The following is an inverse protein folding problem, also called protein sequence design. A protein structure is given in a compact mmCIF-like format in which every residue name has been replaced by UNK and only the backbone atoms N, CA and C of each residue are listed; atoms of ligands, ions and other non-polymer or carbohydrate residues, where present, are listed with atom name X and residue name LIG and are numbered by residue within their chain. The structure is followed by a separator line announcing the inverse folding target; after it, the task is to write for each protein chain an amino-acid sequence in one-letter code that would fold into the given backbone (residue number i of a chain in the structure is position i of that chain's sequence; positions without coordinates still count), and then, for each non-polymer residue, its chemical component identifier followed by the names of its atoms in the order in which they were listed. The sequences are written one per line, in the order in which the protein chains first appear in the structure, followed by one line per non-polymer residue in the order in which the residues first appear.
data_IF_584903091425
#
_entry.id   IF_584903091425
#
_cell.length_a   1.000
_cell.length_b   1.000
_cell.length_c   1.000
_cell.angle_alpha   90.00
_cell.angle_beta   90.00
_cell.angle_gamma   90.00
#
_symmetry.space_group_name_H-M   'P 1'
#
loop_
_entity.id
_entity.type
_entity.pdbx_description
1 polymer ?
#
# COMPACT_ATOMS: atom_id res chain seq x y z
N UNK A 1 -12.38 5.40 15.88
CA UNK A 1 -11.66 3.74 15.92
C UNK A 1 -12.33 3.06 16.84
N UNK A 2 -13.26 3.63 17.35
CA UNK A 2 -13.57 3.05 18.99
C UNK A 2 -14.53 1.80 19.15
N UNK A 3 -14.54 1.12 17.89
CA UNK A 3 -15.71 -0.40 17.73
C UNK A 3 -14.50 -1.13 16.78
N UNK A 4 -13.90 -0.56 16.05
CA UNK A 4 -13.21 -1.94 15.05
C UNK A 4 -14.40 -2.08 14.22
N UNK A 5 -13.75 -2.67 13.30
CA UNK A 5 -14.90 -3.29 11.96
C UNK A 5 -14.51 -4.80 11.89
N UNK A 6 -15.91 -5.72 12.11
CA UNK A 6 -15.71 -7.02 12.69
C UNK A 6 -15.15 -7.51 11.02
N UNK A 7 -14.16 -8.37 10.85
CA UNK A 7 -14.23 -9.55 9.73
C UNK A 7 -15.50 -9.47 8.70
N UNK A 8 -14.91 -9.26 7.37
CA UNK A 8 -16.25 -8.85 6.45
C UNK A 8 -16.13 -9.99 5.43
N UNK A 9 -14.85 -10.67 4.78
CA UNK A 9 -14.83 -11.58 4.29
C UNK A 9 -14.70 -12.86 4.83
N UNK A 10 -15.46 -13.72 4.09
CA UNK A 10 -16.09 -15.10 4.98
C UNK A 10 -15.38 -16.24 4.76
N UNK A 11 -14.57 -15.57 3.29
CA UNK A 11 -13.60 -16.99 2.65
C UNK A 11 -12.77 -17.41 3.64
N UNK A 12 -12.25 -18.45 3.60
CA UNK A 12 -10.62 -19.51 4.05
C UNK A 12 -10.77 -20.24 2.94
N UNK A 13 -10.24 -19.89 1.72
CA UNK A 13 -9.58 -20.29 0.52
C UNK A 13 -8.24 -20.61 1.06
N UNK A 14 -7.48 -21.43 0.03
CA UNK A 14 -5.88 -22.08 0.20
C UNK A 14 -5.83 -21.98 -1.51
N UNK A 15 -4.49 -22.22 -2.07
CA UNK A 15 -4.19 -22.63 -2.82
C UNK A 15 -4.13 -23.90 -3.64
N UNK A 16 -4.09 -24.90 -2.81
CA UNK A 16 -4.27 -26.35 -3.43
C UNK A 16 -5.61 -26.71 -3.65
N UNK A 17 -5.74 -28.65 -3.60
CA UNK A 17 -7.23 -29.23 -4.18
C UNK A 17 -8.13 -28.64 -2.97
N UNK A 18 -9.36 -27.83 -3.50
CA UNK A 18 -10.13 -27.49 -5.02
C UNK A 18 -9.70 -27.04 -5.96
N UNK A 19 -9.12 -25.69 -4.96
CA UNK A 19 -8.85 -24.11 -5.69
C UNK A 19 -8.03 -24.67 -6.84
N UNK A 20 -6.82 -24.93 -6.77
CA UNK A 20 -5.91 -25.65 -8.25
C UNK A 20 -6.17 -26.33 -9.21
N UNK A 21 -7.51 -27.00 -8.96
CA UNK A 21 -7.85 -28.19 -10.39
C UNK A 21 -7.82 -27.54 -11.63
N UNK A 22 -7.85 -26.87 -12.05
CA UNK A 22 -7.89 -26.10 -13.50
C UNK A 22 -6.92 -25.48 -13.64
N UNK A 23 -5.83 -25.31 -12.66
CA UNK A 23 -4.43 -24.69 -12.71
C UNK A 23 -3.40 -25.78 -13.48
N UNK A 24 -2.85 -25.49 -14.58
CA UNK A 24 -1.57 -26.27 -15.01
C UNK A 24 -1.22 -27.47 -14.58
N UNK A 25 -0.77 -28.38 -14.86
CA UNK A 25 -0.45 -29.74 -14.36
C UNK A 25 1.20 -29.94 -14.97
N UNK A 26 2.04 -30.56 -13.79
CA UNK A 26 3.18 -31.31 -14.45
C UNK A 26 3.18 -32.21 -15.26
N UNK A 27 4.40 -32.42 -15.54
CA UNK A 27 4.16 -33.96 -16.39
C UNK A 27 3.95 -35.27 -15.51
N UNK A 28 3.79 -35.25 -14.51
CA UNK A 28 3.25 -36.41 -13.44
C UNK A 28 1.38 -36.02 -13.18
N UNK A 29 0.65 -35.00 -13.71
CA UNK A 29 -0.45 -34.70 -13.58
C UNK A 29 -0.63 -34.26 -12.29
N UNK A 30 -0.25 -33.58 -11.42
CA UNK A 30 -0.21 -32.80 -10.48
C UNK A 30 -0.29 -31.15 -10.85
N UNK A 31 -1.19 -30.61 -10.20
CA UNK A 31 -1.58 -29.20 -10.26
C UNK A 31 -0.45 -28.52 -9.76
N UNK A 32 -0.60 -27.40 -10.22
CA UNK A 32 0.43 -26.16 -9.86
C UNK A 32 -0.32 -25.65 -8.65
N UNK A 33 0.22 -24.59 -7.65
CA UNK A 33 -0.48 -23.70 -7.02
C UNK A 33 -1.47 -22.53 -7.34
N UNK A 34 -2.60 -22.30 -6.90
CA UNK A 34 -3.24 -21.01 -7.71
C UNK A 34 -2.26 -20.12 -7.27
N UNK A 35 -1.12 -19.52 -6.54
CA UNK A 35 -0.67 -18.52 -5.75
C UNK A 35 -1.09 -17.57 -5.37
N UNK A 36 -0.83 -17.28 -4.30
CA UNK A 36 -1.40 -16.41 -3.48
C UNK A 36 -1.75 -14.92 -3.98
N UNK A 37 -1.38 -14.51 -5.14
CA UNK A 37 -2.21 -13.47 -5.71
C UNK A 37 -3.78 -13.69 -6.17
N UNK A 38 -3.67 -14.79 -6.88
CA UNK A 38 -4.95 -15.17 -7.14
C UNK A 38 -6.14 -15.37 -6.39
N UNK A 39 -5.31 -16.61 -5.42
CA UNK A 39 -6.01 -16.03 -4.28
C UNK A 39 -6.75 -15.52 -3.50
N UNK A 40 -5.63 -14.55 -3.08
CA UNK A 40 -6.15 -13.10 -2.79
C UNK A 40 -7.87 -12.53 -3.49
N UNK A 41 -7.03 -11.97 -4.57
CA UNK A 41 -8.34 -11.45 -6.08
C UNK A 41 -9.72 -12.22 -6.17
N UNK A 42 -9.49 -13.78 -5.75
CA UNK A 42 -10.80 -14.46 -5.95
C UNK A 42 -11.45 -14.53 -4.70
N UNK A 43 -10.97 -14.39 -3.49
CA UNK A 43 -11.57 -14.25 -2.31
C UNK A 43 -12.49 -12.71 -1.85
N UNK A 44 -12.05 -11.40 -2.89
CA UNK A 44 -12.22 -10.13 -2.93
C UNK A 44 -13.55 -10.56 -4.21
N UNK A 45 -12.90 -10.70 -5.01
CA UNK A 45 -14.27 -10.73 -6.10
C UNK A 45 -15.35 -11.64 -5.33
N UNK A 46 -14.97 -12.80 -4.61
CA UNK A 46 -16.60 -13.80 -4.09
C UNK A 46 -17.63 -12.71 -2.69
N UNK A 47 -16.49 -12.06 -2.09
CA UNK A 47 -17.12 -11.24 -1.39
C UNK A 47 -18.05 -10.39 -1.96
N UNK A 48 -17.69 -9.74 -3.42
CA UNK A 48 -18.95 -8.69 -4.42
C UNK A 48 -19.55 -9.73 -4.74
N UNK A 49 -19.19 -10.83 -4.91
CA UNK A 49 -20.35 -11.40 -5.90
C UNK A 49 -20.43 -11.21 -7.52
N UNK A 50 -19.02 -10.74 -7.64
CA UNK A 50 -19.15 -9.73 -9.25
C UNK A 50 -17.38 -10.20 -9.73
N UNK A 51 -17.37 -9.79 -11.16
CA UNK A 51 -18.40 -9.92 -11.93
C UNK A 51 -19.41 -11.22 -12.20
N UNK A 52 -20.62 -11.01 -13.05
CA UNK A 52 -20.95 -12.51 -13.28
C UNK A 52 -19.78 -12.97 -14.55
N UNK A 53 -19.57 -12.03 -15.98
CA UNK A 53 -18.54 -12.51 -16.73
C UNK A 53 -17.34 -11.82 -16.54
N UNK A 54 -15.97 -12.73 -17.15
CA UNK A 54 -14.87 -12.13 -16.82
C UNK A 54 -15.19 -10.75 -18.07
N UNK A 55 -13.71 -10.23 -18.69
CA UNK A 55 -13.90 -9.66 -19.91
C UNK A 55 -12.42 -9.73 -20.85
N UNK A 56 -12.70 -9.62 -21.90
CA UNK A 56 -11.39 -9.85 -22.91
C UNK A 56 -10.55 -11.04 -23.12
N UNK A 57 -9.28 -11.56 -23.17
CA UNK A 57 -8.38 -12.21 -23.68
C UNK A 57 -6.80 -11.42 -22.85
N UNK A 58 -6.31 -12.96 -22.06
CA UNK A 58 -5.36 -13.06 -21.62
C UNK A 58 -4.57 -14.43 -22.45
N UNK A 59 -3.34 -13.87 -23.16
CA UNK A 59 -2.46 -14.90 -23.54
C UNK A 59 -1.03 -15.19 -23.02
N UNK A 60 -0.05 -15.72 -22.57
CA UNK A 60 0.82 -15.79 -22.44
C UNK A 60 2.06 -17.29 -22.32
N UNK A 61 3.18 -17.15 -22.25
CA UNK A 61 3.95 -18.72 -21.52
C UNK A 61 4.34 -18.30 -20.52
N UNK A 62 4.72 -19.15 -19.63
CA UNK A 62 5.65 -19.50 -18.67
C UNK A 62 6.45 -21.13 -18.39
N UNK A 63 7.52 -20.81 -17.78
CA UNK A 63 8.00 -21.76 -17.49
C UNK A 63 8.44 -22.24 -15.90
N UNK A 64 8.36 -23.40 -14.84
CA UNK A 64 7.82 -23.47 -13.62
C UNK A 64 9.11 -23.54 -13.32
N UNK A 65 9.40 -22.74 -12.05
CA UNK A 65 10.78 -22.76 -11.70
C UNK A 65 10.85 -24.43 -11.29
N UNK A 66 12.38 -24.80 -11.39
CA UNK A 66 13.03 -26.21 -10.94
C UNK A 66 12.50 -27.14 -12.27
N UNK A 67 11.84 -26.58 -13.18
CA UNK A 67 11.29 -27.80 -14.53
C UNK A 67 11.87 -26.88 -15.49
N UNK A 68 13.17 -26.69 -16.02
CA UNK A 68 13.91 -26.56 -16.87
C UNK A 68 13.63 -26.97 -18.50
N UNK A 69 13.08 -26.46 -19.31
CA UNK A 69 12.76 -26.98 -20.73
C UNK A 69 11.29 -27.34 -20.87
N UNK A 70 10.36 -27.41 -20.18
CA UNK A 70 9.02 -27.40 -20.16
C UNK A 70 8.27 -26.22 -20.07
N UNK A 71 8.06 -25.65 -21.33
CA UNK A 71 7.38 -24.44 -21.55
C UNK A 71 5.94 -24.64 -21.51
N UNK A 72 5.01 -23.54 -21.01
CA UNK A 72 3.65 -23.60 -21.26
C UNK A 72 2.86 -22.42 -21.82
N UNK A 73 2.37 -22.77 -22.75
CA UNK A 73 1.34 -21.03 -23.01
C UNK A 73 0.09 -21.32 -22.99
N UNK A 74 -0.68 -20.38 -22.31
CA UNK A 74 -1.97 -20.54 -21.88
C UNK A 74 -2.97 -19.46 -22.51
N UNK A 75 -4.05 -19.56 -22.90
CA UNK A 75 -4.94 -18.79 -23.82
C UNK A 75 -6.37 -18.77 -22.45
N UNK A 76 -6.62 -17.84 -21.95
CA UNK A 76 -7.98 -17.59 -21.59
C UNK A 76 -9.01 -16.44 -21.77
N UNK A 77 -10.20 -16.72 -22.63
CA UNK A 77 -11.00 -15.62 -23.07
C UNK A 77 -12.15 -15.41 -21.89
N UNK A 78 -11.97 -14.90 -20.96
CA UNK A 78 -12.77 -14.67 -19.50
C UNK A 78 -13.91 -14.63 -20.12
N UNK A 79 -14.85 -13.76 -20.80
CA UNK A 79 -16.22 -13.61 -21.90
C UNK A 79 -16.44 -15.08 -21.69
N UNK A 80 -15.77 -16.41 -21.63
CA UNK A 80 -16.58 -17.41 -21.92
C UNK A 80 -17.22 -18.22 -21.13
N UNK A 81 -16.50 -17.53 -19.76
CA UNK A 81 -17.14 -18.58 -18.86
C UNK A 81 -18.17 -17.27 -17.70
N UNK A 82 -18.78 -18.29 -17.03
CA UNK A 82 -19.44 -17.76 -16.11
C UNK A 82 -19.24 -17.91 -14.48
N UNK A 83 -19.04 -16.93 -13.64
CA UNK A 83 -18.47 -17.03 -11.93
C UNK A 83 -19.94 -17.39 -11.46
N UNK A 84 -19.90 -19.02 -11.25
CA UNK A 84 -21.47 -19.69 -10.20
C UNK A 84 -20.88 -18.94 -8.96
N UNK A 85 -20.87 -17.83 -8.47
CA UNK A 85 -21.31 -17.18 -6.99
C UNK A 85 -21.69 -18.14 -6.26
N UNK A 86 -22.91 -18.69 -6.55
CA UNK A 86 -24.12 -19.80 -5.63
C UNK A 86 -23.24 -21.13 -5.22
N UNK A 87 -22.22 -21.65 -5.96
CA UNK A 87 -21.50 -22.84 -5.60
C UNK A 87 -20.30 -22.33 -4.84
N UNK A 88 -20.03 -21.19 -4.85
CA UNK A 88 -18.60 -20.97 -4.25
C UNK A 88 -18.74 -21.02 -2.64
N UNK A 89 -18.33 -22.32 -1.89
CA UNK A 89 -18.65 -22.10 -0.16
C UNK A 89 -17.39 -21.23 -0.09
N UNK A 90 -17.44 -20.58 1.34
CA UNK A 90 -17.11 -20.13 2.11
C UNK A 90 -15.58 -20.54 2.19
N UNK A 91 -15.87 -22.10 2.85
CA UNK A 91 -14.76 -23.26 3.32
C UNK A 91 -14.88 -24.22 2.50
N UNK A 92 -13.96 -25.06 2.14
CA UNK A 92 -13.83 -26.61 1.80
C UNK A 92 -13.75 -27.92 2.57
N UNK A 93 -13.06 -27.15 3.57
CA UNK A 93 -12.09 -28.07 4.59
C UNK A 93 -13.50 -29.30 4.94
N UNK A 94 -14.73 -29.20 4.84
CA UNK A 94 -15.69 -30.06 5.40
C UNK A 94 -16.74 -30.86 3.97
N UNK A 95 -15.89 -30.42 2.98
CA UNK A 95 -16.22 -31.79 1.71
C UNK A 95 -17.10 -30.45 1.22
N UNK A 96 -17.19 -30.64 -0.50
CA UNK A 96 -17.36 -30.41 -1.60
C UNK A 96 -18.31 -30.93 -2.69
N UNK A 97 -18.64 -30.77 -3.44
CA UNK A 97 -19.47 -31.43 -4.39
C UNK A 97 -18.82 -30.78 -5.88
N UNK A 98 -18.88 -31.91 -6.82
CA UNK A 98 -18.15 -31.36 -8.21
C UNK A 98 -18.59 -30.26 -8.19
N UNK A 99 -19.79 -29.74 -8.61
CA UNK A 99 -20.24 -28.08 -8.98
C UNK A 99 -19.37 -26.72 -7.97
N UNK A 100 -19.36 -27.15 -7.16
CA UNK A 100 -18.43 -26.57 -5.68
C UNK A 100 -17.21 -26.27 -6.10
N UNK A 101 -16.64 -27.28 -6.53
CA UNK A 101 -14.94 -27.44 -6.74
C UNK A 101 -14.60 -26.55 -8.18
N UNK A 102 -15.77 -27.25 -9.01
CA UNK A 102 -15.78 -26.44 -10.64
C UNK A 102 -15.49 -24.57 -10.09
N UNK A 103 -16.89 -24.22 -9.63
CA UNK A 103 -17.02 -22.92 -9.60
C UNK A 103 -15.88 -22.04 -8.79
N UNK A 104 -15.02 -22.72 -7.40
CA UNK A 104 -14.14 -22.02 -6.93
C UNK A 104 -12.59 -21.87 -7.83
N UNK A 105 -12.72 -23.47 -8.73
CA UNK A 105 -11.43 -23.23 -9.27
C UNK A 105 -11.24 -22.82 -10.51
N UNK A 106 -12.64 -22.46 -11.34
CA UNK A 106 -12.86 -21.18 -12.32
C UNK A 106 -12.23 -20.11 -12.04
N UNK A 107 -12.72 -19.29 -10.90
CA UNK A 107 -12.61 -18.50 -10.80
C UNK A 107 -11.00 -18.14 -10.04
N UNK A 108 -9.99 -19.24 -9.66
CA UNK A 108 -9.37 -19.08 -9.29
C UNK A 108 -7.84 -19.12 -10.08
N UNK A 109 -8.14 -20.11 -11.54
CA UNK A 109 -7.90 -20.21 -12.47
C UNK A 109 -7.69 -18.73 -13.56
N UNK A 110 -9.07 -18.22 -13.70
CA UNK A 110 -9.25 -17.09 -14.26
C UNK A 110 -8.51 -16.25 -13.19
N UNK A 111 -8.59 -16.02 -12.20
CA UNK A 111 -7.57 -14.70 -11.22
C UNK A 111 -6.21 -15.13 -11.65
N UNK A 112 -5.26 -16.44 -11.92
CA UNK A 112 -4.30 -16.50 -11.90
C UNK A 112 -3.65 -16.36 -13.12
N UNK A 113 -4.52 -16.68 -14.40
CA UNK A 113 -4.31 -15.92 -15.88
C UNK A 113 -4.43 -14.88 -16.23
N UNK A 114 -5.56 -14.04 -15.38
CA UNK A 114 -5.73 -12.68 -15.82
C UNK A 114 -4.32 -11.85 -15.13
N UNK A 115 -3.28 -12.21 -14.70
CA UNK A 115 -1.94 -11.36 -13.78
C UNK A 115 -1.06 -12.36 -14.28
N UNK A 116 -1.12 -13.18 -15.75
CA UNK A 116 0.03 -14.23 -15.98
C UNK A 116 0.86 -14.37 -15.15
N UNK A 117 -0.09 -15.56 -14.36
CA UNK A 117 0.72 -16.44 -13.21
C UNK A 117 2.23 -17.03 -13.50
N UNK A 118 2.87 -16.69 -13.11
CA UNK A 118 4.08 -18.03 -13.13
C UNK A 118 3.77 -19.02 -12.28
N UNK A 119 3.30 -19.95 -12.85
CA UNK A 119 2.91 -21.15 -11.97
C UNK A 119 4.00 -21.84 -11.66
N UNK A 120 4.03 -22.70 -10.28
CA UNK A 120 4.86 -23.82 -9.70
C UNK A 120 4.26 -24.71 -8.82
N UNK A 121 5.33 -25.81 -8.16
CA UNK A 121 4.40 -26.19 -7.65
C UNK A 121 4.96 -26.17 -5.89
N UNK A 122 5.97 -25.10 -6.14
CA UNK A 122 6.59 -24.45 -4.49
C UNK A 122 6.04 -23.17 -4.22
N UNK A 123 6.38 -22.40 -5.51
CA UNK A 123 5.24 -21.07 -5.39
C UNK A 123 5.10 -20.20 -6.66
N UNK A 124 3.84 -20.09 -7.02
CA UNK A 124 3.45 -19.70 -7.78
C UNK A 124 3.19 -18.24 -7.90
N UNK A 125 3.24 -16.94 -8.38
CA UNK A 125 3.65 -15.73 -8.31
C UNK A 125 3.33 -14.60 -9.45
N UNK A 126 2.79 -13.71 -9.22
CA UNK A 126 2.32 -12.27 -9.82
C UNK A 126 2.80 -11.00 -9.03
N UNK A 127 2.76 -10.09 -10.00
CA UNK A 127 3.18 -8.81 -8.87
C UNK A 127 1.63 -7.65 -9.00
N UNK A 128 1.94 -6.81 -7.63
CA UNK A 128 0.65 -6.04 -7.12
C UNK A 128 -0.09 -5.74 -8.55
N UNK A 129 0.58 -4.88 -9.82
CA UNK A 129 0.54 -4.50 -10.60
C UNK A 129 -0.18 -5.34 -11.45
N UNK A 130 -0.01 -6.22 -11.88
CA UNK A 130 -0.92 -7.46 -12.93
C UNK A 130 -2.30 -7.51 -12.05
N UNK A 131 -2.39 -7.55 -10.76
CA UNK A 131 -3.62 -7.65 -9.84
C UNK A 131 -4.35 -6.68 -10.07
N UNK A 132 -3.99 -5.47 -9.68
CA UNK A 132 -4.81 -4.22 -10.00
C UNK A 132 -5.54 -3.99 -11.65
N UNK A 133 -4.55 -4.22 -12.45
CA UNK A 133 -5.03 -4.04 -13.86
C UNK A 133 -5.66 -5.08 -14.63
N UNK A 134 -5.41 -6.45 -13.44
CA UNK A 134 -6.66 -7.02 -13.93
C UNK A 134 -8.13 -6.46 -13.20
N UNK A 135 -8.19 -6.48 -12.42
CA UNK A 135 -9.49 -5.54 -11.45
C UNK A 135 -10.05 -5.36 -12.65
N UNK A 136 -9.38 -4.31 -13.21
CA UNK A 136 -10.26 -3.27 -13.80
C UNK A 136 -10.25 -3.39 -15.09
N UNK A 137 -8.94 -4.47 -16.02
CA UNK A 137 -9.35 -4.54 -17.10
C UNK A 137 -10.04 -6.13 -17.58
N UNK A 138 -10.08 -6.86 -16.67
CA UNK A 138 -10.89 -8.68 -17.09
C UNK A 138 -12.27 -8.52 -16.15
N UNK A 139 -12.37 -7.99 -14.98
CA UNK A 139 -13.38 -7.88 -14.63
C UNK A 139 -14.02 -6.94 -13.95
N UNK A 140 -13.65 -5.55 -14.66
CA UNK A 140 -14.47 -4.80 -14.57
C UNK A 140 -14.92 -3.72 -13.63
N UNK A 141 -13.52 -4.07 -12.21
CA UNK A 141 -13.61 -3.00 -11.16
C UNK A 141 -13.58 -1.53 -10.97
N UNK A 142 -13.73 -0.76 -10.16
CA UNK A 142 -13.15 0.41 -10.72
C UNK A 142 -11.94 0.94 -11.12
N UNK A 143 -11.92 1.44 -11.61
CA UNK A 143 -10.83 1.97 -12.71
C UNK A 143 -9.71 3.27 -11.94
N UNK A 144 -10.95 3.61 -10.77
CA UNK A 144 -9.97 4.35 -9.91
C UNK A 144 -8.84 4.02 -8.25
N UNK A 145 -9.46 2.62 -8.87
CA UNK A 145 -8.11 1.23 -7.78
C UNK A 145 -6.98 2.06 -8.18
N UNK A 146 -6.36 1.65 -6.35
CA UNK A 146 -5.08 2.51 -7.05
C UNK A 146 -4.36 1.66 -6.08
N UNK A 147 -2.98 1.71 -6.24
CA UNK A 147 -1.60 1.19 -6.04
C UNK A 147 -1.02 1.99 -4.76
N UNK A 148 -1.05 1.86 -3.84
CA UNK A 148 -0.40 2.48 -2.10
C UNK A 148 1.02 1.39 -2.25
N UNK A 149 1.97 2.05 -2.29
CA UNK A 149 3.37 1.47 -1.63
C UNK A 149 3.69 1.98 -0.24
N UNK A 150 3.72 1.27 0.90
CA UNK A 150 4.07 1.77 2.50
C UNK A 150 5.53 2.65 2.37
N UNK A 151 6.15 2.38 1.71
CA UNK A 151 7.33 3.63 1.86
C UNK A 151 6.90 4.55 1.30
N UNK A 152 6.03 5.56 0.56
CA UNK A 152 5.77 6.66 0.26
C UNK A 152 4.53 7.78 1.15
N UNK A 153 4.29 6.80 2.59
CA UNK A 153 3.32 7.27 3.50
C UNK A 153 4.15 7.71 4.41
N UNK A 154 3.59 8.29 5.95
CA UNK A 154 3.69 8.42 7.09
C UNK A 154 3.14 7.34 7.48
N UNK A 155 3.18 6.04 9.19
CA UNK A 155 2.46 5.29 9.45
C UNK A 155 1.35 5.61 9.29
N UNK A 156 0.54 6.48 10.07
CA UNK A 156 -0.31 7.35 10.23
C UNK A 156 -1.78 7.53 8.47
N UNK A 157 -0.56 8.31 7.55
CA UNK A 157 -1.23 8.45 6.43
C UNK A 157 -1.91 6.59 6.27
N UNK A 158 -0.73 5.94 6.21
CA UNK A 158 -1.05 4.53 5.71
C UNK A 158 -2.10 4.23 6.26
N UNK A 159 -2.18 3.99 8.00
CA UNK A 159 -3.15 3.48 8.55
C UNK A 159 -4.87 4.32 8.40
N UNK A 160 -4.40 5.56 7.76
CA UNK A 160 -5.80 6.14 7.93
C UNK A 160 -6.63 5.61 6.18
N UNK A 161 -5.87 5.26 5.03
CA UNK A 161 -5.91 4.59 3.86
C UNK A 161 -6.78 3.35 4.59
N UNK A 162 -5.73 2.25 5.50
CA UNK A 162 -6.18 1.08 5.89
C UNK A 162 -7.97 1.59 6.21
N UNK A 163 -7.96 2.18 7.43
CA UNK A 163 -9.48 2.18 8.34
C UNK A 163 -10.37 2.68 7.19
N UNK A 164 -10.02 3.54 6.35
CA UNK A 164 -10.90 4.49 5.61
C UNK A 164 -11.65 3.33 4.05
N UNK A 165 -10.54 2.47 4.09
CA UNK A 165 -11.34 0.88 3.19
C UNK A 165 -11.73 0.23 4.16
N UNK A 166 -11.58 -0.23 5.44
CA UNK A 166 -12.59 -0.97 6.06
C UNK A 166 -13.45 -0.87 6.38
N UNK A 167 -13.45 0.58 6.95
CA UNK A 167 -15.11 1.31 7.38
C UNK A 167 -16.08 1.33 6.53
N UNK A 168 -15.44 1.51 4.91
CA UNK A 168 -16.33 1.54 3.92
C UNK A 168 -16.71 0.11 3.53
N UNK A 169 -16.21 -0.96 4.23
CA UNK A 169 -16.32 -2.32 3.97
C UNK A 169 -15.99 -3.00 2.46
N UNK A 170 -14.57 -2.08 2.33
CA UNK A 170 -13.86 -2.60 1.08
C UNK A 170 -12.66 -3.27 1.37
N UNK A 171 -12.37 -4.61 0.73
CA UNK A 171 -11.57 -5.19 1.25
C UNK A 171 -10.14 -4.98 0.49
N UNK A 172 -9.40 -5.01 1.35
CA UNK A 172 -8.05 -4.66 0.84
C UNK A 172 -6.96 -5.39 0.27
N UNK A 173 -6.53 -5.60 -1.30
CA UNK A 173 -5.51 -6.38 -1.51
C UNK A 173 -4.22 -6.11 -0.82
N UNK A 174 -3.47 -6.68 -0.42
CA UNK A 174 -2.31 -6.18 0.34
C UNK A 174 -1.33 -7.49 0.16
N UNK A 175 -0.14 -6.76 0.40
CA UNK A 175 1.15 -7.79 -0.20
C UNK A 175 2.37 -6.73 1.12
N UNK A 176 3.35 -8.27 1.16
CA UNK A 176 4.43 -7.97 1.78
C UNK A 176 5.78 -8.71 1.89
N UNK A 177 6.84 -8.22 2.17
CA UNK A 177 7.35 -9.62 1.79
C UNK A 177 8.46 -10.13 3.37
N UNK A 178 8.22 -11.32 3.38
CA UNK A 178 9.47 -12.39 4.38
C UNK A 178 11.00 -12.37 3.96
N UNK A 179 11.66 -11.70 4.70
CA UNK A 179 12.84 -11.86 4.15
C UNK A 179 13.61 -12.93 3.82
N UNK A 180 13.31 -13.95 4.51
CA UNK A 180 13.60 -15.81 4.02
C UNK A 180 12.73 -16.59 3.07
N UNK A 181 11.24 -16.35 3.28
CA UNK A 181 10.10 -16.86 2.61
C UNK A 181 9.45 -16.09 1.32
N UNK A 182 10.21 -15.40 1.30
CA UNK A 182 9.74 -14.08 -0.05
C UNK A 182 8.11 -13.42 0.10
N UNK A 183 7.89 -13.15 -0.74
CA UNK A 183 6.66 -12.01 -1.21
C UNK A 183 4.98 -13.00 -0.74
N UNK A 184 4.44 -12.58 -0.21
CA UNK A 184 3.19 -12.98 0.03
C UNK A 184 2.04 -11.67 -0.35
N UNK A 185 0.72 -12.35 -1.23
CA UNK A 185 -0.33 -11.84 -1.18
C UNK A 185 -1.55 -11.70 -0.51
N UNK A 186 -2.45 -10.99 0.36
CA UNK A 186 -3.27 -11.69 1.37
C UNK A 186 -4.46 -10.77 1.05
N UNK A 187 -5.28 -10.78 1.73
CA UNK A 187 -6.69 -9.87 2.36
C UNK A 187 -6.70 -9.23 3.54
N UNK A 188 -6.92 -8.03 3.75
CA UNK A 188 -7.14 -7.11 4.98
C UNK A 188 -8.81 -7.00 4.87
N UNK A 189 -9.71 -6.97 5.90
CA UNK A 189 -10.98 -7.12 5.60
C UNK A 189 -11.53 -7.17 7.13
N UNK A 190 -11.09 -6.29 8.03
CA UNK A 190 -11.42 -5.91 9.86
C UNK A 190 -10.34 -5.37 10.40
N UNK A 191 -10.53 -4.54 11.34
CA UNK A 191 -10.02 -4.20 12.61
C UNK A 191 -10.36 -4.25 13.85
N UNK A 192 -9.81 -4.55 15.31
CA UNK A 192 -9.96 -4.60 16.15
C UNK A 192 -9.99 -3.01 16.98
N UNK A 193 -10.49 -2.47 18.30
CA UNK A 193 -10.39 -1.37 18.85
C UNK A 193 -8.52 -1.10 19.30
N UNK A 194 -8.12 -2.17 19.28
CA UNK A 194 -6.78 -1.70 19.51
C UNK A 194 -5.96 -1.54 18.30
N UNK A 195 -6.48 -1.86 16.74
CA UNK A 195 -5.64 -1.07 15.64
C UNK A 195 -5.20 -2.17 14.85
N UNK A 196 -5.32 -3.36 15.41
CA UNK A 196 -4.74 -4.36 14.78
C UNK A 196 -5.73 -5.02 13.49
N UNK A 197 -5.27 -5.37 12.66
CA UNK A 197 -5.85 -5.50 11.15
C UNK A 197 -6.07 -7.15 11.22
N UNK A 198 -7.62 -7.36 10.67
CA UNK A 198 -8.11 -8.88 10.43
C UNK A 198 -7.14 -9.26 8.91
N UNK A 199 -6.76 -10.45 8.80
CA UNK A 199 -5.92 -10.68 7.92
C UNK A 199 -6.39 -12.04 7.82
N UNK A 200 -6.57 -11.96 5.95
CA UNK A 200 -6.72 -13.71 6.00
C UNK A 200 -5.83 -13.97 4.94
N UNK A 201 -5.01 -14.61 5.12
CA UNK A 201 -3.76 -15.19 4.44
C UNK A 201 -3.65 -15.78 3.54
N UNK A 202 -5.22 -16.89 2.86
CA UNK A 202 -5.00 -17.32 2.12
C UNK A 202 -4.47 -18.55 1.90
N UNK A 203 -4.65 -19.25 3.31
CA UNK A 203 -3.90 -20.41 3.73
C UNK A 203 -4.88 -21.30 4.63
N UNK A 204 -6.41 -21.52 3.43
CA UNK A 204 -7.42 -22.50 4.18
C UNK A 204 -7.71 -21.83 5.36
N UNK A 205 -7.83 -20.84 5.50
CA UNK A 205 -8.05 -20.23 6.94
C UNK A 205 -6.70 -20.40 8.13
N UNK A 206 -5.69 -21.13 7.67
CA UNK A 206 -4.91 -21.12 8.96
C UNK A 206 -4.11 -19.96 8.95
N UNK A 207 -3.81 -19.67 10.14
CA UNK A 207 -2.89 -18.51 10.65
C UNK A 207 -4.39 -17.08 10.88
N UNK A 208 -5.49 -17.12 9.69
CA UNK A 208 -6.07 -15.86 9.84
C UNK A 208 -6.71 -15.07 11.12
N UNK A 209 -6.40 -13.76 11.45
CA UNK A 209 -6.39 -12.95 12.56
C UNK A 209 -6.18 -11.68 12.77
N UNK A 210 -6.27 -11.11 13.72
CA UNK A 210 -5.83 -9.57 14.36
C UNK A 210 -4.35 -10.05 14.64
N UNK A 211 -3.47 -8.80 13.56
CA UNK A 211 -2.44 -9.05 13.39
C UNK A 211 -1.70 -7.18 13.67
N UNK A 212 -0.72 -6.89 14.11
CA UNK A 212 -0.23 -5.91 13.71
C UNK A 212 0.05 -5.48 12.20
N UNK A 213 0.09 -4.58 11.69
CA UNK A 213 0.34 -4.47 10.39
C UNK A 213 1.59 -4.14 9.76
N UNK A 214 2.41 -3.60 11.01
CA UNK A 214 3.69 -3.07 11.11
C UNK A 214 4.88 -4.66 10.87
N UNK A 215 3.81 -5.32 11.51
CA UNK A 215 5.09 -6.69 11.79
C UNK A 215 4.05 -8.20 10.81
N UNK A 216 2.96 -8.33 10.76
CA UNK A 216 2.32 -9.05 9.75
C UNK A 216 3.15 -10.56 9.81
N UNK A 217 3.05 -11.44 11.52
CA UNK A 217 3.77 -12.32 11.52
C UNK A 217 3.30 -13.62 12.05
N UNK A 218 2.58 -14.34 11.02
CA UNK A 218 2.04 -15.44 11.42
C UNK A 218 2.99 -16.33 11.42
N UNK A 219 2.63 -17.23 12.40
CA UNK A 219 4.38 -18.65 13.12
C UNK A 219 5.04 -17.92 13.20
N UNK A 220 6.02 -18.19 12.33
CA UNK A 220 7.95 -17.92 12.16
C UNK A 220 7.86 -17.08 11.54
N UNK A 221 6.93 -16.55 10.35
CA UNK A 221 7.18 -15.44 9.00
C UNK A 221 6.94 -13.94 9.39
N UNK A 222 6.93 -12.89 8.70
CA UNK A 222 7.38 -11.44 9.08
C UNK A 222 7.37 -11.01 7.25
N UNK A 223 6.04 -10.71 7.52
CA UNK A 223 5.82 -9.91 6.15
C UNK A 223 5.81 -8.41 6.28
N UNK A 224 6.93 -7.98 6.75
CA UNK A 224 6.62 -6.27 7.32
C UNK A 224 7.77 -5.54 6.44
N UNK A 225 8.07 -6.13 5.61
CA UNK A 225 8.69 -5.33 4.71
C UNK A 225 8.42 -5.05 2.92
N UNK A 226 8.30 -3.93 2.51
CA UNK A 226 8.08 -3.79 0.85
C UNK A 226 6.99 -4.01 0.75
N UNK A 227 5.73 -3.44 1.63
CA UNK A 227 4.23 -3.52 1.87
C UNK A 227 3.74 -2.84 0.63
N UNK A 228 2.61 -3.49 -0.12
CA UNK A 228 1.70 -2.57 -0.98
C UNK A 228 0.56 -3.00 -1.10
N UNK A 229 -0.24 -1.89 -1.25
CA UNK A 229 -1.99 -2.05 -1.51
C UNK A 229 -2.57 -1.89 -2.20
N UNK A 230 -3.98 -2.62 -2.87
CA UNK A 230 -4.75 -1.89 -3.53
C UNK A 230 -5.71 -1.55 -3.15
N UNK A 231 -6.09 -0.16 -3.07
CA UNK A 231 -7.62 0.38 -2.29
C UNK A 231 -8.35 0.67 -3.27
N UNK A 232 -9.87 0.76 -3.05
CA UNK A 232 -10.68 0.87 -3.86
C UNK A 232 -11.26 0.06 -4.59
N UNK A 233 -11.15 -1.33 -4.33
CA UNK A 233 -11.70 -2.35 -5.38
C UNK A 233 -12.76 -2.50 -4.69
N UNK A 234 -13.79 -2.06 -5.85
CA UNK A 234 -15.13 -1.93 -5.80
C UNK A 234 -15.68 -2.46 -7.53
N UNK A 235 -17.04 -2.85 -7.44
CA UNK A 235 -18.03 -2.77 -8.63
C UNK A 235 -18.57 -2.24 -8.63
N UNK A 236 -18.62 -0.69 -8.27
CA UNK A 236 -18.97 0.59 -8.45
C UNK A 236 -17.73 1.36 -8.15
N UNK A 237 -18.03 3.00 -9.12
CA UNK A 237 -17.23 3.80 -9.27
C UNK A 237 -17.07 4.93 -7.49
N UNK A 238 -16.01 4.30 -6.85
CA UNK A 238 -15.67 4.69 -5.14
C UNK A 238 -14.83 5.51 -5.28
N UNK A 239 -13.97 5.73 -6.12
CA UNK A 239 -12.39 6.19 -6.21
C UNK A 239 -12.54 7.17 -7.65
N UNK A 240 -12.02 8.79 -7.28
CA UNK A 240 -11.93 9.65 -8.27
C UNK A 240 -10.77 8.82 -9.07
N UNK A 241 -10.70 9.03 -10.28
CA UNK A 241 -9.46 8.17 -11.34
C UNK A 241 -8.68 9.48 -11.49
N UNK A 242 -7.20 9.22 -10.39
CA UNK A 242 -6.72 10.29 -9.78
C UNK A 242 -5.31 9.79 -10.02
N UNK A 243 -4.36 10.82 -10.79
CA UNK A 243 -3.10 10.64 -10.70
C UNK A 243 -2.29 10.78 -9.79
N UNK A 244 -1.18 10.01 -9.74
CA UNK A 244 -0.47 9.95 -8.15
C UNK A 244 1.06 10.03 -8.64
N UNK A 245 1.75 11.92 -8.12
CA UNK A 245 3.22 11.44 -8.34
C UNK A 245 3.73 10.88 -7.02
N UNK A 246 4.95 10.17 -7.13
CA UNK A 246 6.22 10.42 -6.42
C UNK A 246 7.22 9.84 -7.14
N UNK A 247 8.35 10.10 -5.68
CA UNK A 247 9.49 10.09 -6.14
C UNK A 247 10.64 8.88 -5.59
N UNK A 248 11.13 7.99 -6.31
CA UNK A 248 12.36 6.72 -6.09
C UNK A 248 13.68 7.56 -5.29
N UNK A 249 13.97 9.20 -4.80
CA UNK A 249 14.63 9.24 -4.29
C UNK A 249 14.33 10.80 -3.06
N UNK A 250 14.64 10.79 -2.20
CA UNK A 250 14.42 11.52 -1.10
C UNK A 250 14.09 12.89 -1.81
N UNK A 251 13.58 13.93 -1.49
CA UNK A 251 13.36 15.12 -1.87
C UNK A 251 13.93 15.93 -0.79
N UNK A 252 14.93 17.08 -0.65
CA UNK A 252 15.75 17.28 0.39
C UNK A 252 15.92 18.93 0.12
N UNK A 253 16.10 19.80 0.85
CA UNK A 253 16.29 21.19 0.74
C UNK A 253 17.54 21.47 1.65
N UNK A 254 18.82 22.19 1.59
CA UNK A 254 19.60 22.79 2.06
C UNK A 254 19.77 23.86 2.03
N UNK A 255 20.49 24.74 2.89
CA UNK A 255 20.73 26.35 2.60
C UNK A 255 22.11 26.56 1.59
N UNK A 256 21.82 27.67 0.97
CA UNK A 256 22.95 27.90 -0.33
C UNK A 256 22.93 29.37 0.09
N UNK A 257 23.97 29.95 1.00
CA UNK A 257 24.07 31.30 1.48
C UNK A 257 22.34 32.03 1.93
N UNK A 258 22.35 32.85 1.04
CA UNK A 258 20.82 33.37 0.40
C UNK A 258 19.84 32.83 0.38
N UNK A 259 19.81 31.77 -0.64
CA UNK A 259 19.47 31.01 -1.39
C UNK A 259 18.92 29.29 -0.57
N UNK A 260 18.25 28.77 -0.96
CA UNK A 260 17.79 27.52 -1.14
C UNK A 260 18.60 26.65 -2.06
N UNK A 261 18.88 25.21 -1.76
CA UNK A 261 19.66 23.94 -2.86
C UNK A 261 18.18 22.76 -2.94
N UNK A 262 18.10 22.75 -3.70
CA UNK A 262 16.49 21.52 -3.96
C UNK A 262 17.25 20.60 -4.65
N UNK A 263 17.20 18.99 -4.07
CA UNK A 263 17.37 17.75 -4.48
C UNK A 263 16.55 16.91 -4.89
N UNK A 264 16.25 16.15 -5.79
CA UNK A 264 15.39 14.75 -5.82
C UNK A 264 15.60 13.84 -6.66
N UNK A 265 14.29 13.27 -7.28
CA UNK A 265 14.73 12.62 -8.28
C UNK A 265 13.84 12.73 -9.55
N UNK A 266 13.73 11.64 -10.59
CA UNK A 266 12.56 11.70 -11.50
C UNK A 266 11.41 11.92 -10.60
N UNK A 267 10.23 12.16 -11.19
CA UNK A 267 8.75 11.64 -10.61
C UNK A 267 7.90 10.53 -11.21
N UNK A 268 7.67 9.65 -10.62
CA UNK A 268 6.77 8.52 -11.17
C UNK A 268 5.80 8.66 -10.95
N UNK A 269 4.33 8.48 -12.25
CA UNK A 269 3.12 8.28 -11.52
C UNK A 269 2.41 6.58 -11.46
N UNK A 270 1.87 6.65 -9.87
CA UNK A 270 1.60 5.75 -9.23
C UNK A 270 0.10 5.48 -9.34
N UNK A 271 -0.70 6.70 -9.55
CA UNK A 271 -2.01 6.97 -9.77
C UNK A 271 -2.11 5.78 -11.31
N UNK A 272 -3.87 6.06 -11.10
CA UNK A 272 -4.72 5.57 -12.16
C UNK A 272 -4.74 5.73 -13.35
N UNK A 273 -4.65 7.20 -13.06
CA UNK A 273 -4.70 8.62 -14.38
C UNK A 273 -3.49 8.69 -14.91
N UNK A 274 -2.95 9.13 -16.14
CA UNK A 274 -2.30 10.10 -16.80
C UNK A 274 -1.73 10.96 -16.36
N UNK A 275 -0.96 11.79 -15.74
CA UNK A 275 -0.87 12.97 -15.15
C UNK A 275 -0.44 14.05 -16.13
N UNK A 276 -1.53 15.26 -16.34
CA UNK A 276 -0.56 16.35 -17.20
C UNK A 276 -0.62 17.47 -16.38
N UNK A 277 -0.12 18.28 -16.08
CA UNK A 277 -0.35 19.41 -15.40
C UNK A 277 0.93 20.21 -14.95
N UNK A 278 1.52 20.17 -13.40
CA UNK A 278 2.60 21.16 -13.02
C UNK A 278 3.39 20.89 -12.45
N UNK A 279 4.34 20.35 -11.92
CA UNK A 279 5.29 20.13 -10.94
C UNK A 279 6.04 21.55 -10.53
N UNK A 280 6.09 21.36 -8.82
CA UNK A 280 7.07 22.90 -8.59
C UNK A 280 7.34 22.50 -7.18
N UNK A 281 8.40 23.60 -6.55
CA UNK A 281 8.72 23.43 -5.48
C UNK A 281 8.09 24.39 -4.70
N UNK A 282 6.91 24.27 -4.08
CA UNK A 282 6.04 25.31 -3.11
C UNK A 282 6.78 25.54 -1.79
N UNK A 283 6.56 26.47 -1.67
CA UNK A 283 6.30 27.19 -0.05
C UNK A 283 4.99 27.28 0.76
N UNK A 284 4.87 27.02 1.47
CA UNK A 284 3.92 27.17 2.79
C UNK A 284 3.74 27.66 4.03
N UNK A 285 3.11 28.26 4.26
CA UNK A 285 2.82 29.09 5.71
C UNK A 285 1.21 29.01 5.95
N UNK A 286 0.61 28.59 6.65
CA UNK A 286 -0.94 28.73 6.51
C UNK A 286 -1.50 28.00 5.39
N UNK A 287 -2.53 29.02 5.17
CA UNK A 287 -2.82 29.42 3.89
C UNK A 287 -2.47 29.79 2.56
N UNK A 288 -0.80 30.18 2.84
CA UNK A 288 -0.05 31.00 1.96
C UNK A 288 0.48 29.83 1.16
N UNK A 289 0.35 30.26 0.06
CA UNK A 289 1.20 28.98 -1.23
C UNK A 289 2.22 30.07 -1.96
N UNK A 290 3.69 30.20 -1.83
CA UNK A 290 4.54 30.34 -3.07
C UNK A 290 4.99 29.77 -3.86
N UNK A 291 5.80 29.78 -5.09
CA UNK A 291 5.88 29.03 -5.90
C UNK A 291 7.83 29.17 -5.86
N UNK A 292 8.63 28.94 -5.29
CA UNK A 292 10.15 28.57 -6.01
C UNK A 292 10.34 28.47 -7.57
N UNK A 293 9.84 27.46 -7.92
CA UNK A 293 10.18 27.01 -8.78
C UNK A 293 9.02 26.16 -9.26
N UNK A 294 8.97 25.94 -10.51
CA UNK A 294 7.55 24.83 -11.48
C UNK A 294 8.17 24.59 -13.18
N UNK A 295 7.84 23.32 -13.40
CA UNK A 295 7.67 23.08 -14.43
C UNK A 295 6.38 21.90 -15.31
N UNK A 296 6.42 22.90 -16.03
CA UNK A 296 5.20 21.89 -16.99
C UNK A 296 5.42 20.46 -17.65
N UNK A 297 4.62 19.81 -17.41
CA UNK A 297 4.30 18.18 -17.95
C UNK A 297 3.23 18.60 -19.19
N UNK A 298 3.50 18.31 -20.11
CA UNK A 298 3.19 18.71 -21.30
C UNK A 298 2.35 17.03 -22.10
N UNK A 299 3.38 16.43 -21.66
CA UNK A 299 3.60 14.85 -22.63
C UNK A 299 2.77 14.25 -21.35
N UNK A 300 1.86 13.22 -21.34
CA UNK A 300 0.80 12.56 -20.34
C UNK A 300 2.08 11.35 -19.74
N UNK A 301 2.38 11.08 -18.27
CA UNK A 301 3.25 10.08 -17.47
C UNK A 301 2.36 9.46 -17.52
N UNK A 302 2.02 7.94 -17.99
CA UNK A 302 1.14 6.69 -18.27
C UNK A 302 1.51 6.39 -16.45
N UNK A 303 0.42 5.59 -15.99
CA UNK A 303 0.86 5.07 -14.93
C UNK A 303 2.30 4.10 -14.88
N UNK A 304 3.15 4.06 -14.01
CA UNK A 304 4.73 3.20 -13.73
C UNK A 304 5.21 4.52 -14.37
N UNK A 305 5.33 5.20 -15.63
CA UNK A 305 6.29 6.06 -16.15
C UNK A 305 6.88 6.66 -15.35
N UNK A 306 7.78 7.16 -16.23
CA UNK A 306 9.04 8.23 -15.43
C UNK A 306 9.12 9.34 -15.91
N UNK A 307 9.09 10.85 -15.53
CA UNK A 307 9.58 11.87 -16.04
C UNK A 307 10.35 12.66 -15.18
N UNK A 308 11.64 13.15 -15.85
CA UNK A 308 12.68 14.00 -15.46
C UNK A 308 12.37 15.58 -15.37
N UNK A 309 12.52 15.97 -13.68
CA UNK A 309 11.78 17.26 -13.58
C UNK A 309 13.23 18.00 -12.84
N UNK A 310 14.49 17.78 -13.26
CA UNK A 310 15.37 17.75 -13.05
C UNK A 310 15.78 19.51 -13.03
N UNK A 311 15.42 20.34 -13.97
CA UNK A 311 15.15 21.73 -13.88
C UNK A 311 14.67 22.55 -12.84
N UNK A 312 14.29 21.52 -11.68
CA UNK A 312 13.80 22.05 -10.30
C UNK A 312 15.04 22.10 -9.20
N UNK A 313 15.87 21.02 -9.55
CA UNK A 313 17.07 20.47 -8.49
C UNK A 313 18.51 21.72 -8.73
N UNK A 314 18.17 22.71 -8.37
CA UNK A 314 19.35 23.81 -8.30
C UNK A 314 18.82 24.00 -7.09
N UNK A 315 20.03 25.77 -7.29
CA UNK A 315 19.76 26.39 -6.50
C UNK A 315 18.88 27.63 -6.61
N UNK A 316 17.58 28.19 -5.67
CA UNK A 316 17.22 28.92 -5.96
C UNK A 316 16.80 30.37 -5.03
N UNK A 317 16.65 31.40 -5.64
CA UNK A 317 16.34 32.51 -4.84
C UNK A 317 15.12 32.64 -3.77
N UNK A 318 15.23 33.09 -2.76
CA UNK A 318 14.03 33.18 -1.93
C UNK A 318 12.79 34.27 -2.60
N UNK A 319 11.56 34.11 -2.67
CA UNK A 319 10.96 34.66 -2.96
C UNK A 319 10.82 36.40 -2.40
N UNK A 320 10.89 37.66 -3.30
CA UNK A 320 10.97 39.01 -2.65
C UNK A 320 9.99 39.21 -1.63
N UNK A 321 10.54 39.85 -0.47
CA UNK A 321 8.81 40.59 0.32
C UNK A 321 8.84 38.82 0.90
N UNK A 322 9.04 37.97 1.08
CA UNK A 322 8.86 37.37 1.93
C UNK A 322 8.86 37.18 3.74
N UNK A 323 7.54 37.01 3.69
CA UNK A 323 7.42 37.29 5.57
C UNK A 323 8.08 36.26 6.60
N UNK A 324 8.66 37.05 7.26
CA UNK A 324 9.17 36.35 8.37
C UNK A 324 8.38 34.86 9.04
N UNK A 325 8.79 33.84 9.41
CA UNK A 325 8.05 32.62 10.26
C UNK A 325 8.48 31.78 9.55
N UNK A 326 8.45 30.52 9.85
CA UNK A 326 8.52 29.38 9.52
C UNK A 326 7.95 28.94 8.22
N UNK A 327 8.84 28.28 7.19
CA UNK A 327 8.12 27.72 5.64
C UNK A 327 8.42 26.24 5.77
N UNK A 328 6.92 26.01 5.52
CA UNK A 328 7.50 24.51 4.66
C UNK A 328 6.85 24.43 3.33
N UNK A 329 8.60 23.80 3.07
CA UNK A 329 9.08 23.06 1.26
C UNK A 329 8.88 22.05 1.31
N UNK A 330 8.27 21.77 -0.18
CA UNK A 330 7.48 20.90 -0.94
C UNK A 330 7.95 20.24 -2.40
N UNK A 331 8.15 19.75 -2.51
CA UNK A 331 6.98 18.77 -3.87
C UNK A 331 5.93 19.00 -4.38
N UNK A 332 5.58 19.85 -4.96
CA UNK A 332 4.02 19.49 -5.23
C UNK A 332 3.45 19.35 -6.52
N UNK A 333 2.39 18.53 -7.12
CA UNK A 333 2.14 18.35 -8.55
C UNK A 333 0.46 18.75 -8.57
N UNK A 334 0.24 19.58 -9.85
CA UNK A 334 -1.28 19.77 -9.89
C UNK A 334 -1.39 19.30 -11.29
N UNK A 335 -2.88 19.02 -11.49
CA UNK A 335 -2.84 18.76 -12.87
C UNK A 335 -3.49 19.64 -13.35
N UNK A 336 -4.92 19.98 -14.75
CA UNK A 336 -5.00 20.72 -15.05
C UNK A 336 -6.32 20.83 -14.70
N UNK A 337 -7.21 20.32 -13.68
CA UNK A 337 -8.13 20.48 -13.26
C UNK A 337 -8.27 20.77 -11.51
N UNK A 338 -6.71 20.35 -10.99
CA UNK A 338 -6.78 20.31 -9.15
C UNK A 338 -6.68 22.12 -9.24
N UNK A 339 -7.09 22.17 -7.87
CA UNK A 339 -6.93 23.81 -7.79
C UNK A 339 -5.79 24.00 -6.88
N UNK A 340 -5.43 22.60 -5.57
CA UNK A 340 -4.81 23.38 -4.57
C UNK A 340 -3.29 21.73 -5.06
N UNK A 341 -2.12 22.08 -4.77
CA UNK A 341 -0.84 21.20 -4.77
C UNK A 341 -0.99 20.08 -4.21
N UNK A 342 -1.30 18.74 -4.79
CA UNK A 342 -0.99 17.71 -4.08
C UNK A 342 0.74 17.40 -3.55
N UNK A 343 0.77 17.14 -2.54
CA UNK A 343 2.21 16.68 -2.37
C UNK A 343 2.71 15.22 -3.20
N UNK A 344 3.90 15.68 -4.06
CA UNK A 344 4.49 14.70 -4.45
C UNK A 344 5.65 13.70 -4.02
N UNK A 345 5.05 12.74 -3.17
CA UNK A 345 5.95 11.49 -2.12
C UNK A 345 7.30 11.43 -2.44
N UNK A 346 8.35 10.91 -1.72
CA UNK A 346 8.89 10.13 -2.02
C UNK A 346 9.23 9.26 -0.97
N UNK A 347 10.38 7.73 -2.00
CA UNK A 347 10.68 6.62 -1.40
C UNK A 347 11.89 6.95 -0.06
N UNK A 348 12.19 6.29 1.24
CA UNK A 348 13.25 6.98 1.86
C UNK A 348 13.89 5.39 2.51
N UNK A 349 13.28 4.39 2.08
CA UNK A 349 13.93 3.32 2.57
C UNK A 349 13.15 3.15 3.74
N UNK A 350 13.79 2.60 4.85
CA UNK A 350 13.90 2.15 6.13
C UNK A 350 13.85 3.53 7.28
N UNK A 351 13.88 4.70 6.53
CA UNK A 351 13.89 5.86 7.11
C UNK A 351 12.65 6.78 7.47
N UNK A 352 12.69 7.84 8.19
CA UNK A 352 11.52 8.72 8.02
C UNK A 352 11.36 9.04 6.86
N UNK A 353 9.81 9.08 6.73
CA UNK A 353 9.92 9.84 5.08
C UNK A 353 9.39 10.81 4.99
N UNK A 354 10.42 12.13 4.71
CA UNK A 354 10.88 13.38 4.75
C UNK A 354 10.05 13.55 3.55
N UNK A 355 9.09 14.24 3.65
CA UNK A 355 8.38 14.86 2.37
C UNK A 355 8.50 16.30 2.13
N UNK A 356 8.90 16.88 2.85
CA UNK A 356 9.61 18.16 3.20
C UNK A 356 10.37 18.39 4.00
N UNK A 357 10.62 20.03 4.00
CA UNK A 357 11.98 20.87 4.67
C UNK A 357 11.35 21.79 5.44
N UNK A 358 11.37 22.29 6.73
CA UNK A 358 11.66 23.66 7.32
C UNK A 358 12.00 24.79 6.73
N UNK A 359 11.89 25.70 6.60
CA UNK A 359 12.90 26.89 6.00
C UNK A 359 12.18 28.30 7.38
N UNK A 360 12.91 28.37 8.09
CA UNK A 360 13.06 29.41 9.08
C UNK A 360 13.33 30.79 8.19
N UNK A 361 12.73 31.66 8.16
CA UNK A 361 12.79 33.21 8.24
C UNK A 361 12.93 34.00 8.82
N UNK A 362 14.35 34.92 9.03
CA UNK A 362 13.95 36.00 10.44
C UNK A 362 14.45 37.06 9.51
N UNK A 363 14.25 38.61 9.61
CA UNK A 363 14.39 39.53 9.12
C UNK A 363 14.97 39.35 7.15
N UNK A 364 14.36 38.57 6.21
CA UNK A 364 14.20 38.03 4.93
C UNK A 364 15.17 36.79 4.80
N UNK A 365 15.70 36.71 5.43
CA UNK A 365 16.88 35.71 5.77
C UNK A 365 16.65 34.30 6.58
N UNK A 366 17.23 33.18 5.50
CA UNK A 366 17.25 31.84 6.01
C UNK A 366 17.96 31.99 7.37
N UNK A 367 17.61 31.87 8.45
CA UNK A 367 18.36 30.85 9.68
C UNK A 367 18.59 29.52 9.62
N UNK A 368 17.39 28.71 9.43
CA UNK A 368 17.35 27.63 9.63
C UNK A 368 16.20 26.79 8.64
N UNK A 369 16.94 25.74 8.13
CA UNK A 369 16.29 24.93 7.10
C UNK A 369 16.74 23.45 8.02
N UNK A 370 15.43 22.35 8.06
CA UNK A 370 15.62 21.28 8.73
C UNK A 370 14.50 20.18 7.67
N UNK A 371 14.66 19.45 7.58
CA UNK A 371 14.04 17.71 7.10
C UNK A 371 12.81 17.12 7.97
N UNK A 372 11.67 17.70 7.25
CA UNK A 372 10.46 17.13 8.27
C UNK A 372 9.40 15.84 7.65
N UNK A 373 9.59 15.04 8.71
CA UNK A 373 8.49 14.42 7.83
C UNK A 373 6.83 14.21 8.81
N UNK A 374 6.20 15.32 8.43
CA UNK A 374 5.34 16.00 9.56
C UNK A 374 3.80 15.99 8.35
N UNK A 375 2.43 14.80 8.31
CA UNK A 375 2.18 14.55 7.13
C UNK A 375 0.71 15.44 7.86
N UNK A 376 0.69 16.35 9.06
CA UNK A 376 -0.74 17.33 9.78
C UNK A 376 -0.46 18.13 8.94
N UNK A 377 0.25 18.95 7.95
CA UNK A 377 0.30 19.87 6.69
C UNK A 377 -0.27 19.26 5.54
N UNK A 378 -0.58 18.30 5.27
CA UNK A 378 -1.24 17.83 3.91
C UNK A 378 -2.32 17.27 4.29
N UNK A 379 -3.53 17.77 5.28
CA UNK A 379 -4.80 16.49 5.62
C UNK A 379 -5.45 17.79 5.00
N UNK A 380 -6.20 17.35 3.79
CA UNK A 380 -7.31 18.36 3.06
C UNK A 380 -8.25 18.18 3.80
N UNK A 381 -8.99 19.45 4.32
CA UNK A 381 -10.08 20.23 4.81
C UNK A 381 -11.15 19.47 5.75
N UNK A 382 -10.29 18.35 6.46
CA UNK A 382 -10.61 17.94 7.48
C UNK A 382 -10.33 17.72 8.97
N UNK A 383 -10.32 19.18 9.32
CA UNK A 383 -9.87 19.25 10.84
C UNK A 383 -10.15 18.46 11.77
N UNK A 384 -9.51 17.41 12.01
CA UNK A 384 -9.92 16.87 13.09
C UNK A 384 -9.21 17.67 14.27
N UNK A 385 -9.69 17.96 15.30
CA UNK A 385 -9.71 18.61 16.11
C UNK A 385 -8.10 18.23 16.87
N UNK A 386 -7.66 19.54 16.97
CA UNK A 386 -6.30 19.41 17.16
C UNK A 386 -6.22 18.92 18.75
N UNK A 387 -5.61 17.55 18.92
CA UNK A 387 -5.70 17.52 20.28
C UNK A 387 -3.56 17.85 20.07
N UNK A 388 -3.51 18.92 20.83
CA UNK A 388 -2.02 19.14 21.35
C UNK A 388 -1.68 17.74 21.94
N UNK A 389 -0.36 17.97 21.29
CA UNK A 389 0.90 16.60 22.18
C UNK A 389 0.57 16.94 23.44
N UNK A 390 0.01 16.66 24.24
CA UNK A 390 -0.11 16.19 26.07
C UNK A 390 1.29 16.05 26.10
N UNK A 391 1.79 16.46 26.82
CA UNK A 391 3.14 16.18 27.61
C UNK A 391 2.93 15.14 28.44
N UNK A 392 1.65 14.04 28.64
CA UNK A 392 1.00 13.18 29.60
C UNK A 392 0.82 11.76 28.52
N UNK A 393 1.14 11.85 27.11
CA UNK A 393 0.48 10.60 26.43
C UNK A 393 1.20 9.28 27.16
N UNK A 394 0.63 8.62 27.37
CA UNK A 394 1.29 7.29 27.91
C UNK A 394 2.37 6.58 27.42
N UNK A 395 3.20 5.60 27.28
CA UNK A 395 4.30 5.42 26.71
C UNK A 395 4.16 3.80 26.80
N UNK A 396 3.44 3.31 25.50
CA UNK A 396 3.36 1.97 25.68
C UNK A 396 4.11 0.55 25.13
N UNK A 397 4.60 -0.15 25.73
CA UNK A 397 5.49 -1.55 25.13
C UNK A 397 4.71 -2.95 24.92
N UNK A 398 5.12 -2.81 23.64
CA UNK A 398 4.71 -4.42 22.90
C UNK A 398 5.25 -5.25 23.01
N UNK A 399 5.48 -6.47 22.97
CA UNK A 399 6.56 -7.13 22.69
C UNK A 399 6.18 -7.91 21.39
N UNK A 400 7.03 -8.62 20.24
CA UNK A 400 7.13 -8.79 18.85
C UNK A 400 5.73 -9.49 18.68
N UNK A 401 5.07 -10.02 19.55
CA UNK A 401 3.34 -10.25 18.72
C UNK A 401 2.71 -9.12 18.96
N UNK A 402 2.97 -8.16 19.25
CA UNK A 402 1.50 -6.72 19.55
C UNK A 402 1.18 -6.75 20.87
N UNK A 403 1.47 -7.88 21.80
CA UNK A 403 1.02 -7.81 23.13
C UNK A 403 1.31 -6.40 23.68
N UNK A 404 0.30 -5.95 24.23
CA UNK A 404 0.43 -4.71 25.58
C UNK A 404 1.52 -5.52 26.68
N UNK A 405 2.62 -5.26 26.81
CA UNK A 405 3.37 -6.16 28.07
C UNK A 405 3.45 -4.69 29.10
N UNK A 406 3.55 -3.83 28.82
CA UNK A 406 3.89 -2.15 29.89
C UNK A 406 3.11 -1.03 29.47
N UNK A 407 3.11 -0.22 29.91
CA UNK A 407 1.85 0.96 30.24
C UNK A 407 2.91 2.09 31.25
N UNK A 408 3.64 2.72 30.81
CA UNK A 408 4.22 4.21 31.17
C UNK A 408 3.35 5.04 31.08
N UNK A 409 2.40 5.73 32.53
CA UNK A 409 1.65 6.80 32.66
C UNK A 409 2.45 7.65 32.32
N UNK A 410 3.52 8.21 33.09
CA UNK A 410 4.42 9.44 32.79
C UNK A 410 5.37 9.68 32.41
N UNK A 411 6.24 10.25 31.31
CA UNK A 411 7.72 10.03 31.25
C UNK A 411 7.90 9.04 30.37
N UNK A 412 8.82 9.41 29.27
CA UNK A 412 9.13 8.70 27.88
C UNK A 412 9.76 7.21 29.05
N UNK A 413 9.90 6.03 27.82
CA UNK A 413 10.68 5.48 27.50
C UNK A 413 12.28 5.63 28.01
N UNK A 414 12.94 5.27 28.92
CA UNK A 414 14.81 5.46 29.16
C UNK A 414 15.46 3.87 28.68
N UNK A 415 16.49 3.88 28.50
CA UNK A 415 17.40 2.53 29.13
C UNK A 415 17.52 2.28 30.05
N UNK A 416 17.09 2.47 31.33
CA UNK A 416 17.21 1.85 32.15
C UNK A 416 15.49 1.52 32.91
N UNK A 417 14.58 1.76 32.03
CA UNK A 417 13.25 0.87 32.15
C UNK A 417 13.02 -0.43 31.74
N UNK A 418 12.38 -0.99 33.31
CA UNK A 418 12.52 -2.31 33.22
C UNK A 418 11.63 -3.00 32.23
N UNK A 419 12.10 -4.15 31.63
CA UNK A 419 11.02 -4.69 30.32
C UNK A 419 10.72 -5.57 31.25
N UNK A 420 9.89 -6.41 30.70
CA UNK A 420 9.48 -8.00 31.20
C UNK A 420 9.96 -8.81 30.31
N UNK A 421 11.30 -9.56 30.36
CA UNK A 421 11.86 -10.30 30.08
C UNK A 421 13.35 -9.93 28.96
N UNK A 422 13.58 -10.83 28.34
CA UNK A 422 14.75 -10.57 27.09
C UNK A 422 14.24 -10.95 25.52
N UNK A 423 13.98 -9.92 25.08
CA UNK A 423 13.92 -9.51 23.66
C UNK A 423 13.83 -8.58 23.05
N UNK A 424 13.16 -8.33 21.93
CA UNK A 424 12.87 -6.99 21.01
C UNK A 424 11.55 -6.80 21.67
N UNK A 425 11.29 -5.14 21.77
CA UNK A 425 10.41 -4.57 22.39
C UNK A 425 9.79 -3.61 21.07
N UNK A 426 8.69 -3.09 21.01
CA UNK A 426 8.20 -2.32 20.33
C UNK A 426 7.60 -1.03 21.30
N UNK A 427 8.01 -0.19 21.66
CA UNK A 427 7.87 1.28 22.29
C UNK A 427 7.14 2.34 21.39
N UNK A 428 5.89 2.65 22.04
CA UNK A 428 5.18 3.53 21.09
C UNK A 428 4.69 4.62 22.18
N UNK A 429 4.98 5.86 21.80
CA UNK A 429 4.87 7.19 23.09
C UNK A 429 4.41 8.37 21.80
N UNK A 430 3.32 8.55 21.68
CA UNK A 430 2.63 9.37 20.89
C UNK A 430 2.67 8.81 19.79
N UNK A 431 2.94 9.59 18.69
CA UNK A 431 3.17 9.17 17.41
C UNK A 431 4.80 8.80 17.28
N UNK A 432 5.47 8.75 18.09
CA UNK A 432 6.80 8.02 17.85
C UNK A 432 6.64 6.27 18.23
N UNK A 433 7.27 5.55 17.52
CA UNK A 433 7.46 4.09 17.35
C UNK A 433 8.94 3.94 16.64
N UNK A 434 9.63 3.33 18.19
CA UNK A 434 10.99 2.77 18.14
C UNK A 434 10.98 0.91 18.34
N UNK A 435 12.12 0.66 18.05
CA UNK A 435 12.07 -0.94 18.28
C UNK A 435 13.44 -0.57 19.50
N UNK A 436 13.54 -1.52 20.89
CA UNK A 436 14.11 -1.85 21.63
C UNK A 436 14.68 -3.42 21.58
N UNK A 437 16.06 -3.93 21.96
CA UNK A 437 16.47 -4.84 22.08
C UNK A 437 16.63 -5.14 24.04
N UNK A 438 16.90 -5.98 24.67
CA UNK A 438 16.74 -6.19 26.08
C UNK A 438 17.57 -7.53 26.22
#
# INVERSE_FOLDING_TARGET
YESGVQPFVETHWGQTKPYNQLCPANTSGEHYLTGCVATAMAQIMRYHGYPAHGKGTNTYGFTPHGEAGTGYNITVDFSAASYDWKNMLASYKKGYNAQQAKAVSTLMYHCGVSVSMQYSMTFSGAFTREAREAFIKHFGYDEGANICTRDFYSANEWMRLVYGELNARRPIYYTGVDNNAGGHAFVLCGYDAQGRVWVNWGWDGNDDGYYNIALLNPGTLAFSSRQDMVIGISPKKVMEHESHLCMDQPFTVSRAGKNVSINGSNVINRGGAPFVGRVAVVMQKGNKQLLLCSTNITSPIANYDHQSVSSLYTVHSMPTGIEDGVWRVFMGSRDSEDKDWRLVRHWNGNQNNYNSAMVTIRSGRIVNVSQEDDDRWFTTGITAPRAEPSATSATRVYDIEGRLVLTLPHGGYTASTPLPGKGMFIIKQGNHTWKVFR
#
